data_IF_230624819828
#
_entry.id   IF_230624819828
#
_cell.length_a   1.000
_cell.length_b   1.000
_cell.length_c   1.000
_cell.angle_alpha   90.00
_cell.angle_beta   90.00
_cell.angle_gamma   90.00
#
_symmetry.space_group_name_H-M   'P 1'
#
loop_
_entity.id
_entity.type
_entity.pdbx_description
1 polymer ?
#
# COMPACT_ATOMS: atom_id res chain seq x y z
N UNK A 1 24.12 3.41 -8.68
CA UNK A 1 22.91 3.22 -9.12
C UNK A 1 22.85 2.77 -7.24
N UNK A 2 22.04 3.52 -6.61
CA UNK A 2 21.77 3.31 -5.25
C UNK A 2 20.87 2.30 -4.98
N UNK A 3 20.16 2.29 -5.44
CA UNK A 3 18.96 1.35 -4.76
C UNK A 3 19.04 -0.16 -5.64
N UNK A 4 18.84 -1.05 -4.88
CA UNK A 4 18.61 -2.36 -5.51
C UNK A 4 16.91 -3.20 -5.23
N UNK A 5 17.14 -2.66 -3.92
CA UNK A 5 15.44 -3.17 -3.36
C UNK A 5 14.41 -2.00 -3.51
N UNK A 6 13.39 -2.27 -4.18
CA UNK A 6 12.03 -1.13 -4.64
C UNK A 6 10.95 -1.98 -4.08
N UNK A 7 10.43 -1.10 -2.71
CA UNK A 7 9.22 -1.98 -1.73
C UNK A 7 8.21 -0.56 -2.83
N UNK A 8 7.07 -1.27 -2.70
CA UNK A 8 5.78 -0.67 -3.68
C UNK A 8 4.56 -0.78 -2.55
N UNK A 9 3.70 0.41 -2.30
CA UNK A 9 2.58 0.32 -1.62
C UNK A 9 1.74 -0.26 -2.70
N UNK A 10 0.70 -0.91 -2.38
CA UNK A 10 -0.26 -0.86 -3.50
C UNK A 10 -2.00 -0.13 -3.75
N UNK A 11 -1.98 0.57 -3.02
CA UNK A 11 -3.58 0.93 -2.61
C UNK A 11 -3.03 2.80 -3.10
N UNK A 12 -3.72 3.47 -4.36
CA UNK A 12 -3.03 4.25 -4.63
C UNK A 12 -1.58 4.79 -5.06
N UNK A 13 -1.01 3.66 -5.35
CA UNK A 13 0.44 3.45 -5.58
C UNK A 13 0.34 2.61 -6.83
N UNK A 14 0.17 1.36 -6.88
CA UNK A 14 -0.23 0.61 -8.18
C UNK A 14 -1.61 0.68 -8.22
N UNK A 15 -2.28 0.36 -7.86
CA UNK A 15 -3.48 0.05 -7.88
C UNK A 15 -4.98 1.42 -7.57
N UNK A 16 -5.27 2.10 -8.19
CA UNK A 16 -6.97 2.69 -8.17
C UNK A 16 -8.03 1.83 -8.01
N UNK A 17 -7.98 1.48 -6.15
CA UNK A 17 -8.64 0.72 -5.95
C UNK A 17 -9.57 1.26 -4.81
N UNK A 18 -9.82 2.74 -4.95
CA UNK A 18 -10.94 3.86 -4.32
C UNK A 18 -12.61 3.09 -4.28
N UNK A 19 -13.09 2.37 -5.26
CA UNK A 19 -14.22 2.51 -5.44
C UNK A 19 -14.62 1.25 -4.78
N UNK A 20 -13.69 -0.20 -4.88
CA UNK A 20 -13.52 -0.91 -3.79
C UNK A 20 -13.76 -1.41 -2.58
N UNK A 21 -13.05 -0.30 -2.12
CA UNK A 21 -12.52 -0.10 -0.77
C UNK A 21 -14.13 0.51 0.07
N UNK A 22 -14.35 1.55 -0.62
CA UNK A 22 -15.79 2.58 -0.52
C UNK A 22 -16.48 1.31 -0.09
N UNK A 23 -17.34 0.76 -1.26
CA UNK A 23 -18.11 -0.23 -1.60
C UNK A 23 -18.44 -1.05 -0.24
N UNK A 24 -16.80 -1.83 0.15
CA UNK A 24 -16.44 -2.95 1.19
C UNK A 24 -17.08 -2.57 2.24
N UNK A 25 -16.56 -1.03 2.78
CA UNK A 25 -16.90 -0.29 4.23
C UNK A 25 -17.96 -0.11 3.83
N UNK A 26 -19.09 0.11 3.01
CA UNK A 26 -20.20 1.24 3.35
C UNK A 26 -21.13 -0.17 3.19
N UNK A 27 -20.88 -1.69 2.31
CA UNK A 27 -21.38 -2.38 3.13
C UNK A 27 -21.56 -3.10 4.28
N UNK A 28 -20.38 -2.90 5.10
CA UNK A 28 -19.39 -3.67 6.51
C UNK A 28 -20.56 -2.75 7.29
N UNK A 29 -20.33 -1.31 6.92
CA UNK A 29 -20.99 -0.18 7.88
C UNK A 29 -22.89 -0.66 7.86
N UNK A 30 -23.71 -0.73 6.85
CA UNK A 30 -24.99 -1.06 6.58
C UNK A 30 -25.10 -2.58 7.28
N UNK A 31 -23.93 -3.27 7.57
CA UNK A 31 -24.56 -4.71 7.85
C UNK A 31 -24.48 -4.20 9.29
N UNK A 32 -24.06 -3.83 10.29
CA UNK A 32 -23.77 -3.39 11.75
C UNK A 32 -24.73 -2.40 12.28
N UNK A 33 -25.60 -2.08 11.24
CA UNK A 33 -26.60 -1.06 11.70
C UNK A 33 -25.99 0.31 12.21
N UNK A 34 -24.56 0.33 12.07
CA UNK A 34 -24.05 1.69 12.17
C UNK A 34 -24.19 2.74 11.44
N UNK A 35 -23.68 3.71 12.36
CA UNK A 35 -24.07 5.08 11.51
C UNK A 35 -22.77 5.49 10.47
N UNK A 36 -23.52 5.86 9.31
CA UNK A 36 -22.53 5.71 8.04
C UNK A 36 -21.49 7.07 7.71
N UNK A 37 -20.54 7.51 8.22
CA UNK A 37 -19.59 8.66 8.41
C UNK A 37 -19.57 8.98 7.13
N UNK A 38 -19.19 10.45 6.82
CA UNK A 38 -19.26 11.46 5.24
C UNK A 38 -18.35 10.55 4.68
N UNK A 39 -18.64 10.19 3.69
CA UNK A 39 -17.78 9.44 2.94
C UNK A 39 -17.71 10.22 1.39
N UNK A 40 -17.67 11.75 1.50
CA UNK A 40 -17.27 12.91 0.60
C UNK A 40 -16.11 12.82 0.52
N UNK A 41 -15.19 12.58 1.02
CA UNK A 41 -13.59 12.15 1.46
C UNK A 41 -13.56 11.35 2.01
N UNK A 42 -13.62 10.18 1.04
CA UNK A 42 -13.61 8.55 1.16
C UNK A 42 -12.09 8.21 1.27
N UNK A 43 -11.06 8.99 0.84
CA UNK A 43 -9.56 8.55 0.86
C UNK A 43 -8.65 8.58 1.93
N UNK A 44 -9.53 9.34 2.86
CA UNK A 44 -8.81 8.94 4.51
C UNK A 44 -9.39 7.28 5.01
N UNK A 45 -10.07 6.98 4.39
CA UNK A 45 -10.38 5.41 4.85
C UNK A 45 -9.37 4.46 4.03
N UNK A 46 -8.11 4.90 3.03
CA UNK A 46 -7.25 4.11 2.43
C UNK A 46 -5.76 4.73 3.19
N UNK A 47 -5.48 3.43 3.22
CA UNK A 47 -4.19 3.12 3.94
C UNK A 47 -3.47 3.01 5.26
N UNK A 48 -4.86 3.29 6.06
CA UNK A 48 -4.77 2.66 7.50
C UNK A 48 -5.62 1.22 7.74
N UNK A 49 -4.19 0.78 8.51
CA UNK A 49 -5.39 -0.91 9.01
C UNK A 49 -6.60 -0.81 9.27
N UNK A 50 -6.87 -1.90 8.89
CA UNK A 50 -8.66 -2.21 8.30
C UNK A 50 -9.31 -1.95 9.87
N UNK A 51 -8.75 -2.43 10.68
CA UNK A 51 -9.17 -2.33 11.76
C UNK A 51 -9.36 -0.95 12.53
N UNK A 52 -8.46 -0.12 12.82
CA UNK A 52 -8.11 0.90 12.98
C UNK A 52 -9.07 2.06 12.15
N UNK A 53 -9.23 1.64 11.26
CA UNK A 53 -10.51 2.28 10.21
C UNK A 53 -11.69 2.24 10.88
N UNK A 54 -12.35 1.01 11.15
CA UNK A 54 -13.69 0.91 12.18
C UNK A 54 -13.78 1.86 13.22
N UNK A 55 -12.79 1.38 14.28
CA UNK A 55 -12.48 1.87 15.32
C UNK A 55 -12.36 3.32 15.13
N UNK A 56 -11.23 4.19 14.55
CA UNK A 56 -11.07 5.49 14.62
C UNK A 56 -11.72 6.39 13.39
N UNK A 57 -11.81 6.08 12.44
CA UNK A 57 -12.65 6.93 11.73
C UNK A 57 -14.20 6.49 11.60
N UNK A 58 -14.41 5.09 11.63
CA UNK A 58 -16.44 4.85 12.05
C UNK A 58 -16.95 4.95 13.46
N UNK A 59 -15.94 4.88 14.19
CA UNK A 59 -16.27 5.24 15.71
C UNK A 59 -16.77 4.23 16.55
N UNK A 60 -16.42 2.74 16.14
CA UNK A 60 -16.69 1.71 16.52
C UNK A 60 -16.21 1.17 17.57
N UNK A 61 -16.78 0.01 18.52
CA UNK A 61 -15.67 -0.29 19.78
C UNK A 61 -15.08 -1.31 19.13
N UNK A 62 -14.32 -2.45 19.95
CA UNK A 62 -13.20 -3.45 19.70
C UNK A 62 -14.03 -4.16 18.66
N UNK A 63 -15.28 -4.57 19.69
CA UNK A 63 -15.68 -5.56 19.19
C UNK A 63 -16.73 -6.03 17.84
N UNK A 64 -17.11 -4.43 17.37
CA UNK A 64 -18.15 -4.24 16.20
C UNK A 64 -17.14 -3.85 15.44
N UNK A 65 -15.46 -3.18 15.83
CA UNK A 65 -14.40 -3.09 14.71
C UNK A 65 -13.77 -4.71 13.89
N UNK A 66 -13.95 -5.59 14.66
CA UNK A 66 -13.63 -6.62 14.87
C UNK A 66 -14.43 -7.40 13.20
N UNK A 67 -15.71 -7.52 13.47
CA UNK A 67 -16.89 -7.74 13.19
C UNK A 67 -17.08 -6.57 11.43
N UNK A 68 -17.08 -5.79 12.04
CA UNK A 68 -17.04 -4.46 10.71
C UNK A 68 -15.27 -5.35 9.60
N UNK A 69 -14.48 -5.44 10.07
CA UNK A 69 -13.51 -6.01 9.53
C UNK A 69 -13.59 -7.00 8.99
N UNK A 70 -14.19 -8.14 9.40
CA UNK A 70 -14.95 -9.12 8.73
C UNK A 70 -16.03 -9.28 7.77
N UNK A 71 -16.79 -8.26 7.82
CA UNK A 71 -17.80 -8.00 6.92
C UNK A 71 -17.44 -7.48 5.53
N UNK A 72 -16.46 -6.71 6.03
CA UNK A 72 -15.57 -5.90 4.93
C UNK A 72 -14.69 -6.69 4.06
N UNK A 73 -14.15 -7.92 4.63
CA UNK A 73 -13.11 -8.83 4.20
C UNK A 73 -14.19 -9.83 3.37
N UNK A 74 -15.53 -10.16 3.63
CA UNK A 74 -16.06 -11.18 3.02
C UNK A 74 -16.76 -10.39 1.66
N UNK A 75 -17.19 -9.43 1.66
CA UNK A 75 -17.94 -8.30 0.43
C UNK A 75 -16.49 -7.99 -0.30
N UNK A 76 -15.19 -7.78 0.23
CA UNK A 76 -14.01 -7.03 -0.91
C UNK A 76 -13.66 -8.13 -1.34
N UNK A 77 -13.29 -9.34 -0.58
CA UNK A 77 -12.78 -10.80 -1.53
C UNK A 77 -14.12 -11.15 -2.53
N UNK A 78 -15.34 -10.85 -2.48
CA UNK A 78 -16.49 -11.23 -3.06
C UNK A 78 -16.52 -10.36 -4.70
N UNK A 79 -15.92 -9.07 -4.79
CA UNK A 79 -16.49 -7.84 -5.26
C UNK A 79 -15.77 -6.91 -5.19
N UNK A 80 -15.15 -6.43 -4.19
CA UNK A 80 -14.34 -4.82 -3.69
C UNK A 80 -13.17 -5.11 -4.90
N UNK A 81 -12.16 -6.21 -4.81
CA UNK A 81 -11.06 -6.59 -5.19
C UNK A 81 -11.39 -6.53 -7.06
N UNK A 82 -12.60 -7.17 -7.31
CA UNK A 82 -13.00 -6.65 -8.92
C UNK A 82 -12.58 -5.52 -9.50
N UNK A 83 -12.75 -4.25 -8.64
CA UNK A 83 -12.81 -2.58 -8.94
C UNK A 83 -11.72 -2.20 -8.72
N UNK A 84 -10.68 -3.12 -8.90
CA UNK A 84 -9.17 -2.54 -8.93
C UNK A 84 -8.99 -1.90 -10.27
N UNK A 85 -8.33 -1.05 -10.57
CA UNK A 85 -7.23 -0.52 -11.96
C UNK A 85 -6.21 -0.01 -11.77
N UNK A 86 -4.79 -0.89 -12.63
CA UNK A 86 -3.57 -0.03 -11.91
C UNK A 86 -3.52 1.53 -12.84
N UNK A 87 -2.49 2.09 -12.46
CA UNK A 87 -1.95 3.45 -13.24
C UNK A 87 -1.55 3.64 -14.12
N UNK A 88 -2.10 4.15 -14.82
CA UNK A 88 -1.40 4.20 -16.35
C UNK A 88 0.16 4.27 -16.19
N UNK A 89 0.39 3.73 -17.31
CA UNK A 89 2.38 3.71 -16.60
C UNK A 89 2.73 3.14 -15.73
N UNK A 90 2.09 2.42 -14.89
CA UNK A 90 2.74 1.28 -13.93
C UNK A 90 3.42 0.62 -14.28
N UNK A 91 2.48 -0.23 -15.34
CA UNK A 91 3.77 -1.39 -16.15
C UNK A 91 4.46 -1.39 -16.16
N UNK A 92 4.89 -0.08 -17.55
CA UNK A 92 6.10 0.21 -18.23
C UNK A 92 6.90 0.80 -17.17
N UNK A 93 6.51 1.13 -15.86
CA UNK A 93 7.27 1.58 -14.92
C UNK A 93 8.20 0.05 -13.84
N UNK A 94 7.03 -0.44 -14.25
CA UNK A 94 7.97 -1.46 -13.15
C UNK A 94 8.90 -2.77 -14.27
N UNK A 95 8.15 -2.93 -15.59
CA UNK A 95 8.96 -3.30 -16.94
C UNK A 95 10.62 -3.00 -16.94
N UNK A 96 10.56 -1.57 -16.64
CA UNK A 96 12.41 -0.28 -16.82
C UNK A 96 12.61 -1.18 -15.38
N UNK A 97 12.23 -1.42 -14.39
CA UNK A 97 12.91 -0.92 -13.52
C UNK A 97 13.51 -2.54 -13.49
N UNK A 98 12.59 -3.54 -13.60
CA UNK A 98 12.95 -4.98 -13.80
C UNK A 98 14.42 -4.99 -15.08
N UNK A 99 14.00 -4.64 -15.74
CA UNK A 99 15.25 -4.65 -16.68
C UNK A 99 16.07 -3.75 -16.32
N UNK A 100 16.46 -2.68 -15.52
CA UNK A 100 17.37 -1.83 -15.04
C UNK A 100 17.87 -3.36 -13.54
N UNK A 101 17.25 -4.35 -13.51
CA UNK A 101 18.19 -5.11 -12.80
C UNK A 101 17.77 -4.90 -10.92
N UNK A 102 16.46 -4.08 -10.80
CA UNK A 102 15.76 -3.94 -9.49
C UNK A 102 15.13 -5.20 -9.02
N UNK A 103 15.56 -5.35 -7.61
CA UNK A 103 14.37 -6.30 -6.98
C UNK A 103 13.21 -5.89 -6.72
N UNK A 104 11.92 -5.94 -6.84
CA UNK A 104 10.70 -5.63 -6.59
C UNK A 104 9.47 -6.44 -6.00
N UNK A 105 9.53 -5.85 -4.93
CA UNK A 105 8.22 -5.61 -4.48
C UNK A 105 6.95 -5.07 -4.19
N UNK A 106 6.12 -5.88 -3.65
CA UNK A 106 4.83 -5.00 -2.99
C UNK A 106 5.22 -5.16 -1.76
N UNK A 107 4.82 -3.65 -1.15
CA UNK A 107 5.03 -4.12 0.69
C UNK A 107 3.76 -3.26 1.02
N UNK A 108 2.45 -3.43 1.33
CA UNK A 108 1.29 -3.04 1.90
C UNK A 108 0.58 -3.34 3.22
N UNK A 109 0.18 -2.68 3.53
CA UNK A 109 -1.11 -2.42 4.87
C UNK A 109 -1.98 -3.59 4.65
N UNK A 110 -2.30 -3.61 3.71
CA UNK A 110 -3.25 -4.83 2.79
C UNK A 110 -2.72 -6.07 3.59
N UNK A 111 -4.34 -6.71 3.68
CA UNK A 111 -3.64 -8.69 3.76
C UNK A 111 -2.98 -8.91 2.65
N UNK A 112 -1.91 -9.87 3.08
CA UNK A 112 -0.95 -10.48 2.30
C UNK A 112 -2.16 -11.00 0.47
N UNK A 113 -2.68 -12.40 1.09
CA UNK A 113 -3.66 -12.77 0.60
C UNK A 113 -3.90 -11.81 -0.83
N UNK A 114 -4.78 -10.67 -0.13
CA UNK A 114 -5.70 -9.90 -1.31
C UNK A 114 -5.13 -9.11 -2.41
N UNK A 115 -3.83 -8.88 -1.59
CA UNK A 115 -2.75 -8.14 -2.25
C UNK A 115 -2.02 -8.94 -3.18
N UNK A 116 -1.74 -10.24 -2.97
CA UNK A 116 -1.47 -11.19 -4.12
C UNK A 116 -2.62 -11.36 -4.95
N UNK A 117 -3.67 -11.73 -4.90
CA UNK A 117 -5.03 -11.84 -5.63
C UNK A 117 -5.06 -10.05 -6.93
N UNK A 118 -4.58 -9.46 -6.44
CA UNK A 118 -5.37 -8.14 -7.08
C UNK A 118 -4.17 -7.82 -7.83
N UNK A 119 -2.50 -8.24 -7.91
CA UNK A 119 -1.28 -7.96 -8.59
C UNK A 119 -1.72 -8.93 -9.58
N UNK A 120 -2.14 -10.17 -9.25
CA UNK A 120 -2.64 -11.53 -10.37
C UNK A 120 -3.95 -10.97 -11.25
N UNK A 121 -5.53 -10.42 -10.44
CA UNK A 121 -6.14 -9.69 -11.39
C UNK A 121 -5.50 -8.21 -12.33
N UNK A 122 -4.49 -7.58 -11.96
CA UNK A 122 -3.78 -6.80 -12.64
C UNK A 122 -2.84 -7.34 -13.81
N UNK A 123 -2.95 -8.34 -13.95
CA UNK A 123 -1.91 -9.08 -14.64
C UNK A 123 -0.10 -8.56 -14.30
N UNK A 124 -0.36 -7.77 -12.86
CA UNK A 124 1.45 -7.53 -12.78
C UNK A 124 2.36 -8.42 -12.35
N UNK A 125 1.98 -9.74 -11.87
CA UNK A 125 2.53 -11.05 -11.43
C UNK A 125 4.25 -10.94 -11.85
N UNK A 126 4.25 -11.02 -12.65
CA UNK A 126 5.46 -11.28 -13.59
C UNK A 126 6.70 -10.29 -13.40
N UNK A 127 5.94 -8.88 -12.47
CA UNK A 127 6.94 -7.97 -12.31
C UNK A 127 7.68 -7.54 -11.22
N UNK A 128 7.15 -8.40 -10.08
CA UNK A 128 7.24 -8.65 -8.78
C UNK A 128 7.95 -9.98 -8.40
N UNK A 129 9.51 -9.78 -7.79
CA UNK A 129 9.93 -10.94 -7.15
C UNK A 129 8.95 -11.47 -5.77
N UNK A 130 8.02 -10.18 -4.88
CA UNK A 130 7.64 -10.94 -3.92
C UNK A 130 6.41 -9.58 -3.92
N UNK A 131 5.16 -10.42 -3.25
CA UNK A 131 3.93 -9.65 -2.99
C UNK A 131 4.17 -9.90 -0.95
N UNK A 132 4.32 -8.37 -0.22
CA UNK A 132 4.32 -8.62 1.06
C UNK A 132 3.20 -7.72 1.64
N UNK A 133 2.30 -8.15 2.52
CA UNK A 133 0.85 -7.56 2.91
C UNK A 133 1.16 -7.79 4.84
N UNK A 134 -0.37 -6.90 5.13
CA UNK A 134 -0.27 -7.58 6.49
C UNK A 134 -0.99 -8.87 6.91
N UNK A 135 -0.62 -9.65 8.14
CA UNK A 135 -1.40 -10.76 8.25
C UNK A 135 -2.86 -10.43 9.44
N UNK A 136 -3.48 -11.50 9.23
CA UNK A 136 -4.62 -11.16 10.54
C UNK A 136 -4.63 -11.04 11.67
N UNK A 137 -3.50 -12.10 12.27
CA UNK A 137 -3.17 -11.89 13.62
C UNK A 137 -2.12 -10.74 14.00
N UNK A 138 -2.29 -9.52 13.01
CA UNK A 138 -1.73 -8.33 13.55
C UNK A 138 -0.16 -8.12 13.82
N UNK A 139 0.51 -9.29 14.08
CA UNK A 139 1.86 -9.30 14.24
C UNK A 139 2.82 -8.60 13.12
N UNK A 140 2.17 -8.41 11.97
CA UNK A 140 2.71 -7.42 10.76
C UNK A 140 1.72 -6.95 10.15
N UNK A 141 1.27 -5.62 10.70
CA UNK A 141 0.24 -4.91 10.13
C UNK A 141 1.22 -3.18 9.43
N UNK A 142 2.07 -3.03 10.41
CA UNK A 142 2.59 -1.83 10.20
C UNK A 142 3.37 -1.51 9.27
N UNK A 143 3.66 -0.94 8.38
CA UNK A 143 4.61 -0.29 7.24
C UNK A 143 6.12 -0.95 7.65
N UNK A 144 6.41 -0.67 8.67
CA UNK A 144 7.53 -0.67 9.33
C UNK A 144 8.43 -2.59 9.81
N UNK A 145 7.17 -2.91 10.03
CA UNK A 145 6.87 -4.85 10.07
C UNK A 145 7.17 -5.10 8.81
N UNK A 146 6.22 -4.46 7.88
CA UNK A 146 6.24 -5.11 6.44
C UNK A 146 7.37 -4.99 5.27
N UNK A 147 8.35 -3.82 5.72
CA UNK A 147 9.63 -3.55 4.84
C UNK A 147 10.47 -4.19 5.10
N UNK A 148 10.93 -4.62 6.22
CA UNK A 148 12.20 -5.81 6.43
C UNK A 148 11.68 -7.28 6.23
N UNK A 149 10.45 -7.23 6.67
CA UNK A 149 9.96 -8.59 5.93
C UNK A 149 9.79 -8.75 4.31
N UNK A 150 9.66 -7.76 3.47
CA UNK A 150 9.37 -7.29 1.55
C UNK A 150 10.96 -7.42 1.41
N UNK A 151 11.84 -6.82 2.00
CA UNK A 151 13.39 -6.96 1.99
C UNK A 151 14.07 -7.98 1.60
N UNK A 152 13.93 -9.23 3.11
CA UNK A 152 14.11 -10.55 3.01
C UNK A 152 13.35 -11.55 2.30
N UNK A 153 12.14 -11.35 1.83
CA UNK A 153 11.35 -11.87 0.98
C UNK A 153 12.26 -12.02 -0.45
N UNK A 154 12.70 -11.06 -0.59
CA UNK A 154 13.75 -10.49 -2.42
C UNK A 154 15.12 -11.20 -1.97
N UNK A 155 15.48 -11.50 -0.72
CA UNK A 155 16.66 -12.42 -0.63
C UNK A 155 18.03 -11.49 -0.11
N UNK A 156 17.11 -10.27 0.37
CA UNK A 156 17.90 -9.41 1.08
C UNK A 156 18.54 -9.56 2.21
N UNK A 157 19.32 -8.92 2.83
CA UNK A 157 19.53 -8.92 4.81
C UNK A 157 19.03 -7.64 5.09
N UNK A 158 17.90 -7.16 5.48
CA UNK A 158 17.40 -6.17 5.87
C UNK A 158 18.28 -5.27 6.39
N UNK A 159 18.95 -5.60 7.51
CA UNK A 159 20.06 -4.21 8.42
C UNK A 159 21.26 -4.38 7.66
N UNK A 160 21.83 -4.90 6.84
CA UNK A 160 22.95 -4.83 5.43
C UNK A 160 22.58 -3.91 4.37
N UNK A 161 21.34 -4.21 4.10
CA UNK A 161 20.69 -3.73 2.61
C UNK A 161 19.44 -2.23 2.64
N UNK A 162 18.83 -1.87 3.83
CA UNK A 162 18.43 -0.83 4.03
C UNK A 162 18.40 0.56 3.52
N UNK A 163 19.90 1.23 2.88
CA UNK A 163 20.10 1.80 2.57
C UNK A 163 20.08 1.76 1.06
N UNK A 164 20.28 0.88 0.78
CA UNK A 164 19.69 0.33 -1.29
C UNK A 164 18.78 0.02 -1.08
N UNK A 165 17.39 0.28 -0.25
CA UNK A 165 16.21 -0.16 -0.10
C UNK A 165 15.71 1.34 -0.59
N UNK A 166 14.43 1.55 -1.16
CA UNK A 166 13.60 2.84 -1.18
C UNK A 166 12.03 2.32 -1.15
N UNK A 167 11.29 2.38 -0.62
CA UNK A 167 9.78 2.87 -0.45
C UNK A 167 9.29 3.79 -1.31
N UNK A 168 8.38 2.86 -2.21
CA UNK A 168 7.23 4.02 -2.98
C UNK A 168 5.88 4.14 -2.27
N UNK A 169 5.23 5.02 -1.91
CA UNK A 169 3.70 5.05 -1.18
C UNK A 169 3.12 6.42 -1.55
N UNK A 170 1.99 6.66 -1.26
CA UNK A 170 1.37 7.77 -1.64
C UNK A 170 0.76 8.15 -0.16
N UNK A 171 0.89 7.76 0.51
CA UNK A 171 0.44 7.98 1.81
C UNK A 171 1.60 8.58 3.07
N UNK A 172 1.21 8.91 4.34
CA UNK A 172 2.38 9.63 5.06
C UNK A 172 2.42 8.26 5.96
N UNK A 173 1.27 7.66 5.97
CA UNK A 173 2.06 5.89 6.51
C UNK A 173 3.40 5.36 5.92
N UNK A 174 3.16 5.20 4.39
CA UNK A 174 4.34 4.97 4.14
C UNK A 174 5.44 5.65 4.74
N UNK A 175 5.70 7.06 4.45
CA UNK A 175 6.07 7.80 4.57
C UNK A 175 6.99 7.67 6.13
N UNK A 176 5.98 7.66 6.86
CA UNK A 176 6.48 7.36 8.73
C UNK A 176 6.82 6.28 8.42
N UNK A 177 6.46 4.79 7.64
CA UNK A 177 6.98 3.56 8.05
C UNK A 177 8.50 3.18 7.25
N UNK A 178 8.59 4.20 6.02
CA UNK A 178 10.38 4.35 5.73
C UNK A 178 11.08 5.02 6.78
N UNK A 179 10.81 5.94 6.80
CA UNK A 179 11.62 6.52 7.88
C UNK A 179 12.20 5.97 9.32
N UNK A 180 10.76 5.37 9.84
CA UNK A 180 11.22 4.16 10.91
C UNK A 180 12.07 3.17 10.70
N UNK A 181 12.00 2.59 9.02
CA UNK A 181 12.54 1.09 9.35
C UNK A 181 13.99 1.87 8.61
N UNK A 182 13.99 3.08 8.40
CA UNK A 182 15.96 3.61 8.13
C UNK A 182 15.52 3.28 6.75
N UNK A 183 14.96 3.27 5.48
CA UNK A 183 14.71 3.32 4.34
C UNK A 183 14.62 4.75 3.40
N UNK A 184 15.08 4.99 2.28
CA UNK A 184 14.61 5.88 1.62
C UNK A 184 12.77 5.76 0.99
N UNK A 185 12.29 7.06 0.90
CA UNK A 185 11.01 7.05 0.62
C UNK A 185 11.30 8.10 -0.85
N UNK A 186 10.38 7.82 -1.79
CA UNK A 186 9.73 8.36 -2.72
C UNK A 186 8.33 8.49 -3.17
N UNK A 187 7.38 9.88 -2.29
CA UNK A 187 6.09 9.72 -2.24
C UNK A 187 5.18 10.02 -4.13
N UNK A 188 4.83 9.19 -4.31
CA UNK A 188 3.82 9.77 -5.45
C UNK A 188 2.26 10.34 -5.26
N UNK A 189 2.48 11.80 -6.07
CA UNK A 189 0.94 12.97 -6.07
C UNK A 189 0.35 12.31 -6.91
N UNK A 190 -0.31 10.95 -6.94
CA UNK A 190 -1.16 10.98 -8.10
C UNK A 190 -2.08 9.96 -7.71
N UNK A 191 -1.91 9.75 -6.18
CA UNK A 191 -2.26 8.41 -5.08
C UNK A 191 -3.52 9.13 -4.10
N UNK A 192 -3.91 8.85 -3.50
CA UNK A 192 -5.03 9.46 -2.30
C UNK A 192 -4.66 10.21 -1.41
N UNK A 193 -3.08 9.80 -1.33
CA UNK A 193 -2.41 10.96 -0.17
C UNK A 193 -2.62 12.60 -0.21
N UNK A 194 -2.11 12.93 0.81
CA UNK A 194 -1.67 14.03 0.87
C UNK A 194 -0.38 14.47 0.83
N UNK A 195 0.50 15.12 -0.36
CA UNK A 195 1.53 15.35 0.02
C UNK A 195 2.34 16.05 1.26
N UNK A 196 1.60 17.37 1.57
CA UNK A 196 2.18 18.01 2.36
C UNK A 196 1.87 16.93 3.85
N UNK A 197 0.94 15.76 4.05
CA UNK A 197 1.38 15.09 4.95
C UNK A 197 2.52 14.12 5.17
N UNK A 198 2.60 13.64 4.08
CA UNK A 198 3.76 12.98 3.77
C UNK A 198 5.51 13.87 3.70
N UNK A 199 5.35 15.49 3.57
CA UNK A 199 6.55 16.36 3.88
C UNK A 199 6.71 16.43 5.23
N UNK A 200 5.51 16.19 5.87
CA UNK A 200 5.72 16.30 7.69
C UNK A 200 5.83 15.43 8.43
N UNK A 201 6.14 13.96 7.61
CA UNK A 201 7.07 12.73 8.37
C UNK A 201 8.38 12.61 7.70
N UNK A 202 8.78 13.45 6.56
CA UNK A 202 9.82 14.09 6.26
C UNK A 202 10.49 13.97 4.60
N UNK A 203 9.35 13.18 4.00
CA UNK A 203 9.21 13.40 2.36
C UNK A 203 9.81 14.39 1.64
N UNK A 204 10.74 14.39 0.28
CA UNK A 204 11.42 15.33 0.07
C UNK A 204 11.87 14.93 -1.26
N UNK A 205 11.23 13.52 -1.70
CA UNK A 205 11.24 13.34 -3.47
C UNK A 205 9.68 13.06 -3.50
N UNK A 206 9.15 13.33 -4.74
CA UNK A 206 8.06 12.84 -5.01
C UNK A 206 8.07 12.77 -6.85
N UNK A 207 6.76 12.01 -7.18
CA UNK A 207 6.65 11.49 -8.39
C UNK A 207 5.62 12.18 -8.63
N UNK A 208 4.91 12.88 -9.78
CA UNK A 208 3.85 13.20 -10.11
C UNK A 208 3.00 12.29 -11.34
N UNK A 209 3.37 11.22 -11.71
CA UNK A 209 3.19 10.38 -12.79
C UNK A 209 4.14 8.48 -12.60
N UNK A 210 3.60 7.99 -12.64
CA UNK A 210 4.12 6.74 -12.68
C UNK A 210 5.72 6.56 -13.44
N UNK A 211 5.88 7.20 -14.04
CA UNK A 211 6.80 7.38 -15.33
C UNK A 211 7.97 8.32 -14.51
N UNK A 212 8.18 9.21 -13.76
CA UNK A 212 8.57 9.53 -13.05
C UNK A 212 9.81 9.16 -11.87
N UNK A 213 9.27 7.77 -11.83
CA UNK A 213 10.06 6.65 -10.73
C UNK A 213 10.99 5.90 -11.59
N UNK A 214 11.06 5.84 -12.58
CA UNK A 214 11.87 5.32 -13.56
C UNK A 214 13.75 6.07 -13.11
N UNK A 215 13.29 7.52 -13.43
CA UNK A 215 14.78 8.42 -13.43
C UNK A 215 15.05 8.64 -11.85
N UNK A 216 14.19 8.59 -10.63
CA UNK A 216 14.09 8.98 -9.78
C UNK A 216 15.22 7.80 -8.92
N UNK A 217 14.11 6.64 -9.78
CA UNK A 217 15.09 5.14 -9.13
C UNK A 217 16.56 4.79 -9.45
N UNK A 218 16.87 4.62 -10.61
CA UNK A 218 17.48 4.34 -11.41
C UNK A 218 19.21 5.68 -11.40
N UNK A 219 18.57 6.85 -11.49
CA UNK A 219 19.67 7.79 -11.86
C UNK A 219 20.77 7.87 -10.26
N UNK A 220 20.33 7.82 -9.08
CA UNK A 220 20.56 7.74 -7.89
C UNK A 220 21.71 6.97 -7.54
#
# INVERSE_FOLDING_TARGET
>A
MKYQYVLFDLDGTISRSAEGIRASLEHAIRRLNATMPDLGDYTRYIGPPLIDTFKNLVGLDDVQAELGAELYRSYYNKRGKFLNHAYNGIEETLLKLHAAGKKLAVCTSKYEPFAEEIIHILDLTSYFDAVCGSNIDGSRKDKWDIIPYAVNALGGDFESDREHTVMVGDTFFDARGAFKSGVDFIGVEYGYGDAEAMRREGATVFAKTPFDLVPLIINT
#
